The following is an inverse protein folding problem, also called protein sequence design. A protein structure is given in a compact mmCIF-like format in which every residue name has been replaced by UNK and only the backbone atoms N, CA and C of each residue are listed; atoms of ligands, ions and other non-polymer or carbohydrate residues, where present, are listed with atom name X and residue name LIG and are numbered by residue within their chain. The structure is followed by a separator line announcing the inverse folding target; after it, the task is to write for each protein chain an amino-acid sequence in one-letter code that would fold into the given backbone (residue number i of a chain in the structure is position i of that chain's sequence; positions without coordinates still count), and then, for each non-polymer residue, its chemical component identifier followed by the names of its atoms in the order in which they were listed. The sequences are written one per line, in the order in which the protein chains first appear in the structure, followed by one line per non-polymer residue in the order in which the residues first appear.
data_IF_180916149103
#
_entry.id   IF_180916149103
#
_cell.length_a   1.000
_cell.length_b   1.000
_cell.length_c   1.000
_cell.angle_alpha   90.00
_cell.angle_beta   90.00
_cell.angle_gamma   90.00
#
_symmetry.space_group_name_H-M   'P 1'
#
loop_
_entity.id
_entity.type
_entity.pdbx_description
1 polymer ?
#
# COMPACT_ATOMS: atom_id res chain seq x y z
N UNK A 1 -4.24 17.77 17.61
CA UNK A 1 -5.32 16.91 16.61
C UNK A 1 -5.87 16.14 17.72
N UNK A 2 -7.07 15.81 17.78
CA UNK A 2 -7.62 15.19 18.76
C UNK A 2 -7.28 13.62 17.84
N UNK A 3 -7.98 12.34 18.86
CA UNK A 3 -8.42 10.96 18.64
C UNK A 3 -9.31 10.96 18.02
N UNK A 4 -10.31 11.93 17.53
CA UNK A 4 -11.71 11.81 16.91
C UNK A 4 -10.81 12.44 15.44
N UNK A 5 -10.12 13.61 14.84
CA UNK A 5 -9.52 13.85 14.30
C UNK A 5 -8.55 13.14 13.46
N UNK A 6 -8.05 12.39 14.46
CA UNK A 6 -7.00 11.25 13.90
C UNK A 6 -7.71 9.56 13.44
N UNK A 7 -8.58 9.71 14.28
CA UNK A 7 -9.64 8.33 13.48
C UNK A 7 -10.54 8.91 12.00
N UNK A 8 -10.42 10.22 11.80
CA UNK A 8 -11.30 10.52 10.49
C UNK A 8 -10.33 10.45 9.62
N UNK A 9 -9.04 11.69 10.27
CA UNK A 9 -7.87 11.09 8.84
C UNK A 9 -7.45 10.08 8.81
N UNK A 10 -7.35 8.81 9.52
CA UNK A 10 -7.00 7.80 8.85
C UNK A 10 -8.22 7.22 7.80
N UNK A 11 -9.51 7.27 7.96
CA UNK A 11 -10.47 6.66 7.56
C UNK A 11 -10.51 7.16 6.44
N UNK A 12 -10.14 8.05 5.96
CA UNK A 12 -9.86 9.27 4.64
C UNK A 12 -9.18 8.41 4.05
N UNK A 13 -7.91 8.46 4.36
CA UNK A 13 -6.68 8.19 3.71
C UNK A 13 -6.63 6.52 3.56
N UNK A 14 -6.89 5.31 3.90
CA UNK A 14 -7.23 4.20 3.64
C UNK A 14 -8.32 4.15 2.94
N UNK A 15 -9.45 4.65 2.62
CA UNK A 15 -10.43 4.74 1.59
C UNK A 15 -9.69 5.07 0.54
N UNK A 16 -9.16 6.08 0.08
CA UNK A 16 -8.33 6.13 -0.93
C UNK A 16 -7.59 5.67 -1.79
N UNK A 17 -6.58 5.07 -0.64
CA UNK A 17 -5.84 4.07 -1.27
C UNK A 17 -6.39 2.92 -1.33
N UNK A 18 -7.19 2.50 -1.07
CA UNK A 18 -8.19 1.03 -1.30
C UNK A 18 -8.93 1.49 -2.59
N UNK A 19 -9.54 2.96 -2.84
CA UNK A 19 -10.67 2.72 -3.97
C UNK A 19 -9.64 2.84 -4.82
N UNK A 20 -8.07 3.65 -4.70
CA UNK A 20 -7.03 3.40 -5.70
C UNK A 20 -6.87 1.99 -6.63
N UNK A 21 -6.71 0.90 -5.25
CA UNK A 21 -6.50 -0.17 -5.91
C UNK A 21 -7.73 -0.88 -6.27
N UNK A 22 -9.17 -0.79 -6.16
CA UNK A 22 -9.87 -1.20 -6.59
C UNK A 22 -10.44 -0.81 -8.18
N UNK A 23 -10.08 0.66 -8.46
CA UNK A 23 -10.13 1.07 -9.40
C UNK A 23 -9.07 0.51 -10.56
N UNK A 24 -7.55 0.08 -10.42
CA UNK A 24 -7.13 -0.12 -10.67
C UNK A 24 -7.16 -1.73 -11.23
N UNK A 25 -7.70 -2.41 -10.43
CA UNK A 25 -7.96 -3.91 -10.27
C UNK A 25 -9.25 -4.05 -11.19
N UNK A 26 -9.89 -3.06 -11.53
CA UNK A 26 -11.29 -3.03 -12.20
C UNK A 26 -10.54 -2.30 -13.66
N UNK A 27 -9.75 -1.90 -14.09
CA UNK A 27 -8.84 -1.29 -15.28
C UNK A 27 -8.35 -1.88 -16.32
N UNK A 28 -7.33 -2.99 -15.07
CA UNK A 28 -6.66 -3.90 -15.76
C UNK A 28 -7.55 -4.65 -16.38
N UNK A 29 -6.51 -5.36 -17.40
CA UNK A 29 -6.28 -6.48 -18.45
C UNK A 29 -6.14 -7.82 -18.04
N UNK A 30 -4.90 -7.65 -17.18
CA UNK A 30 -3.79 -8.77 -17.10
C UNK A 30 -4.38 -9.30 -15.67
N UNK A 31 -4.65 -10.36 -15.68
CA UNK A 31 -4.57 -11.10 -14.02
C UNK A 31 -4.13 -11.02 -13.07
N UNK A 32 -2.64 -11.39 -13.40
CA UNK A 32 -1.83 -11.16 -12.46
C UNK A 32 -1.42 -9.82 -11.94
N UNK A 33 -1.74 -8.88 -12.68
CA UNK A 33 -1.57 -7.01 -12.22
C UNK A 33 -2.86 -6.90 -11.27
N UNK A 34 -4.08 -7.64 -11.64
CA UNK A 34 -5.45 -7.78 -11.19
C UNK A 34 -5.70 -8.41 -9.68
N UNK A 35 -5.07 -9.29 -9.21
CA UNK A 35 -4.57 -10.30 -8.42
C UNK A 35 -3.69 -9.45 -7.54
N UNK A 36 -2.74 -9.02 -8.16
CA UNK A 36 -1.84 -8.06 -7.00
C UNK A 36 -2.74 -6.49 -6.45
N UNK A 37 -3.44 -5.97 -7.25
CA UNK A 37 -4.10 -4.77 -6.67
C UNK A 37 -5.36 -5.30 -5.85
N UNK A 38 -6.11 -6.52 -5.81
CA UNK A 38 -7.19 -6.74 -5.31
C UNK A 38 -6.94 -7.25 -4.03
N UNK A 39 -5.47 -7.95 -3.53
CA UNK A 39 -4.69 -8.43 -2.53
C UNK A 39 -4.46 -7.15 -1.44
N UNK A 40 -3.99 -5.86 -2.17
CA UNK A 40 -3.24 -4.68 -1.34
C UNK A 40 -4.90 -4.17 -1.10
N UNK A 41 -5.72 -3.92 -2.16
CA UNK A 41 -7.10 -3.56 -2.06
C UNK A 41 -8.24 -4.34 -0.51
N UNK A 42 -7.65 -5.32 -0.42
CA UNK A 42 -7.85 -6.31 0.35
C UNK A 42 -7.44 -6.16 2.01
N UNK A 43 -6.20 -5.42 1.67
CA UNK A 43 -5.72 -5.35 3.05
C UNK A 43 -6.11 -4.13 3.60
N UNK A 44 -5.93 -3.07 2.58
CA UNK A 44 -6.52 -1.60 3.03
C UNK A 44 -8.10 -1.64 3.68
N UNK A 45 -8.85 -2.63 2.67
CA UNK A 45 -10.17 -2.56 3.64
C UNK A 45 -10.29 -3.46 4.90
N UNK A 46 -9.71 -4.26 5.04
CA UNK A 46 -9.28 -4.41 6.44
C UNK A 46 -8.77 -3.57 7.47
N UNK A 47 -7.78 -2.82 7.25
CA UNK A 47 -7.54 -1.47 7.96
C UNK A 47 -8.65 -0.32 8.16
N UNK A 48 -9.94 0.07 7.22
CA UNK A 48 -10.80 0.25 7.53
C UNK A 48 -11.56 -0.49 8.40
N UNK A 49 -11.52 -1.35 8.09
CA UNK A 49 -12.53 -2.35 9.09
C UNK A 49 -12.52 -1.96 11.01
N UNK A 50 -10.80 -2.40 10.84
CA UNK A 50 -10.58 -2.44 12.14
C UNK A 50 -10.57 -0.89 12.73
N UNK A 51 -9.96 0.50 11.95
CA UNK A 51 -10.27 1.37 12.36
C UNK A 51 -11.55 1.78 12.76
N UNK A 52 -12.65 1.47 12.01
CA UNK A 52 -13.96 1.35 11.97
C UNK A 52 -14.71 0.88 13.54
N UNK A 53 -13.44 -0.63 14.18
CA UNK A 53 -14.43 -1.15 15.02
C UNK A 53 -13.05 -0.58 16.18
N UNK A 54 -12.29 0.29 16.07
CA UNK A 54 -11.86 0.19 17.69
C UNK A 54 -12.06 1.66 17.88
N UNK A 55 -12.69 2.91 16.52
CA UNK A 55 -13.35 3.91 16.99
C UNK A 55 -14.55 4.11 17.61
N UNK A 56 -15.32 2.82 17.22
CA UNK A 56 -16.78 2.98 17.82
C UNK A 56 -16.47 2.14 19.45
N UNK A 57 -15.85 1.50 19.12
CA UNK A 57 -15.76 0.96 21.18
C UNK A 57 -14.79 1.76 21.96
N UNK A 58 -13.76 2.79 21.37
CA UNK A 58 -13.28 4.09 22.21
C UNK A 58 -14.51 4.77 22.62
N UNK A 59 -16.02 5.31 21.40
CA UNK A 59 -16.97 5.82 22.02
C UNK A 59 -17.33 5.91 22.50
N UNK A 60 -17.75 3.93 22.68
CA UNK A 60 -18.48 3.86 23.75
C UNK A 60 -17.90 3.41 24.93
N UNK A 61 -16.65 3.31 25.32
CA UNK A 61 -16.18 3.13 26.31
C UNK A 61 -14.95 4.11 26.83
N UNK A 62 -14.67 4.81 26.07
CA UNK A 62 -13.78 5.45 26.27
C UNK A 62 -12.11 5.09 26.24
N UNK A 63 -11.58 3.65 26.18
CA UNK A 63 -10.62 3.26 26.30
C UNK A 63 -10.12 2.87 24.72
N UNK A 64 -8.83 3.20 24.83
CA UNK A 64 -8.39 3.14 23.31
C UNK A 64 -7.38 1.33 22.99
N UNK A 65 -7.82 0.81 22.11
CA UNK A 65 -7.15 -0.78 21.80
C UNK A 65 -5.98 -0.38 20.96
N UNK A 66 -4.65 -0.90 21.47
CA UNK A 66 -3.56 -0.59 21.00
C UNK A 66 -2.72 -1.78 20.51
N UNK A 67 -3.92 -2.80 19.96
CA UNK A 67 -3.43 -4.33 19.69
C UNK A 67 -2.66 -3.89 17.99
N UNK A 68 -3.16 -3.14 17.66
CA UNK A 68 -2.54 -2.95 16.03
C UNK A 68 -3.84 -3.47 15.45
N UNK A 69 -3.99 -3.14 13.71
CA UNK A 69 -4.38 -4.20 12.87
C UNK A 69 -3.43 -5.29 12.14
N UNK A 70 -4.36 -6.45 12.30
CA UNK A 70 -3.41 -7.67 11.56
C UNK A 70 -3.32 -7.20 9.93
N UNK A 71 -2.24 -7.87 9.10
CA UNK A 71 -2.32 -7.83 7.52
C UNK A 71 -2.73 -9.26 7.14
N UNK A 72 -3.87 -9.03 5.90
CA UNK A 72 -4.30 -10.08 5.49
C UNK A 72 -3.10 -10.48 3.99
N UNK A 73 -2.11 -9.72 4.20
CA UNK A 73 -1.19 -10.12 2.46
C UNK A 73 -0.41 -11.16 3.12
N UNK A 74 -0.16 -12.08 2.25
CA UNK A 74 0.48 -13.15 2.54
C UNK A 74 1.89 -13.05 2.77
N UNK A 75 2.72 -14.56 3.04
CA UNK A 75 4.27 -14.16 3.36
C UNK A 75 4.77 -13.57 2.24
N UNK A 76 6.04 -13.08 2.56
CA UNK A 76 7.12 -12.23 1.36
C UNK A 76 7.31 -12.94 0.27
N UNK A 77 7.75 -14.22 0.40
CA UNK A 77 8.27 -14.95 -0.35
C UNK A 77 6.59 -15.45 -1.85
N UNK A 78 5.81 -15.49 -1.25
CA UNK A 78 4.39 -15.57 -2.25
C UNK A 78 4.54 -14.46 -2.27
N UNK A 79 4.29 -13.27 -2.07
CA UNK A 79 4.07 -11.93 -2.48
C UNK A 79 5.15 -11.46 -3.45
N UNK A 80 6.65 -11.52 -3.47
CA UNK A 80 7.24 -11.53 -4.29
C UNK A 80 7.51 -12.16 -5.57
N UNK A 81 6.54 -13.31 -5.50
CA UNK A 81 6.25 -14.59 -6.59
C UNK A 81 5.48 -13.79 -7.59
N UNK A 82 4.43 -13.21 -6.57
CA UNK A 82 3.17 -12.81 -7.61
C UNK A 82 3.31 -11.41 -8.03
N UNK A 83 4.31 -11.02 -7.51
CA UNK A 83 4.55 -9.49 -8.20
C UNK A 83 5.56 -9.68 -9.34
N UNK A 84 6.71 -10.51 -9.30
CA UNK A 84 7.07 -10.44 -10.73
C UNK A 84 6.33 -11.27 -11.42
N UNK A 85 5.45 -11.94 -11.32
CA UNK A 85 4.68 -12.66 -12.24
C UNK A 85 3.16 -11.39 -13.24
N UNK A 86 3.14 -10.45 -11.63
CA UNK A 86 2.13 -9.13 -12.50
C UNK A 86 3.25 -8.24 -13.38
N UNK A 87 4.56 -8.26 -12.83
CA UNK A 87 5.26 -7.44 -13.64
C UNK A 87 5.95 -8.28 -15.14
N UNK A 88 5.28 -9.42 -15.37
CA UNK A 88 5.97 -10.05 -16.73
C UNK A 88 4.75 -9.95 -17.68
N UNK A 89 3.69 -10.12 -16.95
CA UNK A 89 2.46 -9.73 -17.85
C UNK A 89 2.28 -8.39 -18.63
N UNK A 90 2.88 -7.60 -17.61
CA UNK A 90 2.53 -5.81 -17.88
C UNK A 90 3.70 -5.73 -18.96
N UNK A 91 5.03 -6.25 -19.28
CA UNK A 91 5.95 -6.52 -20.13
C UNK A 91 5.53 -5.76 -21.45
N UNK A 92 5.98 -4.94 -22.07
CA UNK A 92 5.45 -3.92 -23.34
C UNK A 92 5.73 -5.30 -24.24
N UNK A 93 6.44 -6.08 -24.22
CA UNK A 93 7.03 -7.31 -25.33
C UNK A 93 5.59 -7.92 -25.67
N UNK A 94 4.04 -7.93 -25.06
CA UNK A 94 3.36 -9.09 -24.93
C UNK A 94 1.91 -8.44 -25.16
N UNK A 95 1.54 -7.01 -24.76
CA UNK A 95 0.46 -6.68 -24.99
C UNK A 95 0.27 -5.58 -26.08
N UNK A 96 1.15 -4.48 -26.51
CA UNK A 96 0.69 -4.12 -27.89
C UNK A 96 0.06 -2.62 -27.39
N UNK A 97 -0.45 -2.88 -25.91
CA UNK A 97 -1.36 -1.86 -25.36
C UNK A 97 -0.38 -0.91 -24.29
N UNK A 98 -1.09 0.42 -24.50
CA UNK A 98 -0.72 1.60 -23.69
C UNK A 98 0.03 1.72 -22.67
N UNK A 99 1.67 1.19 -22.39
CA UNK A 99 2.72 1.83 -21.48
C UNK A 99 2.15 2.34 -19.87
N UNK A 100 1.14 3.47 -20.72
CA UNK A 100 0.50 4.56 -19.85
C UNK A 100 -0.48 4.17 -18.51
N UNK A 101 -1.33 3.06 -19.34
CA UNK A 101 -2.64 2.91 -18.57
C UNK A 101 -1.89 2.37 -17.28
N UNK A 102 -1.14 1.27 -16.89
CA UNK A 102 -0.73 0.64 -15.87
C UNK A 102 0.21 1.11 -14.87
N UNK A 103 1.09 1.45 -15.84
CA UNK A 103 2.97 2.50 -15.13
C UNK A 103 1.87 3.66 -14.55
N UNK A 104 0.68 4.09 -15.04
CA UNK A 104 -0.15 5.45 -14.31
C UNK A 104 -0.58 4.62 -13.31
N UNK A 105 -1.40 4.00 -13.39
CA UNK A 105 -2.22 3.27 -12.20
C UNK A 105 -1.02 2.68 -10.82
N UNK A 106 -0.06 2.46 -11.30
CA UNK A 106 1.07 1.43 -10.24
C UNK A 106 1.60 3.23 -9.48
N UNK A 107 1.88 4.43 -10.46
CA UNK A 107 2.20 5.85 -9.78
C UNK A 107 1.35 6.20 -9.44
N UNK A 108 -0.31 6.26 -9.25
CA UNK A 108 -1.23 6.66 -8.54
C UNK A 108 -0.94 5.99 -7.16
N UNK A 109 -1.09 4.57 -7.54
CA UNK A 109 -0.98 3.70 -5.99
C UNK A 109 0.03 4.11 -5.25
N UNK A 110 1.23 4.17 -5.68
CA UNK A 110 2.59 4.66 -4.75
C UNK A 110 2.82 5.82 -4.31
N UNK A 111 1.99 7.19 -5.17
CA UNK A 111 1.68 7.94 -4.80
C UNK A 111 0.13 8.74 -3.78
N UNK A 112 -0.06 7.25 -3.44
CA UNK A 112 -1.12 7.46 -2.25
C UNK A 112 -0.84 7.06 -1.33
N UNK A 113 0.29 5.63 -1.37
CA UNK A 113 0.73 5.04 -0.54
C UNK A 113 1.77 6.35 0.31
N UNK A 114 2.72 6.73 -0.58
CA UNK A 114 4.06 7.51 0.12
C UNK A 114 2.86 8.81 1.12
N UNK A 115 1.88 9.41 0.15
CA UNK A 115 0.83 10.52 1.26
C UNK A 115 0.48 9.71 2.66
N UNK A 116 -0.48 8.49 2.58
CA UNK A 116 -0.75 7.94 3.51
C UNK A 116 0.26 7.38 4.79
N UNK A 117 1.24 7.00 4.39
CA UNK A 117 2.86 6.69 5.27
C UNK A 117 3.12 7.84 5.76
N UNK A 118 3.09 9.21 4.75
CA UNK A 118 3.34 10.50 5.50
C UNK A 118 2.50 11.37 6.73
N UNK A 119 0.86 10.64 6.10
CA UNK A 119 0.03 11.07 7.22
C UNK A 119 0.39 10.44 8.43
N UNK A 120 0.21 8.98 8.39
CA UNK A 120 0.31 8.15 9.98
C UNK A 120 1.90 8.46 10.52
N UNK A 121 3.04 8.72 9.82
CA UNK A 121 4.61 9.52 10.46
C UNK A 121 3.72 10.93 11.15
N UNK A 122 3.41 11.50 10.42
CA UNK A 122 2.76 12.94 11.39
C UNK A 122 1.76 12.93 12.37
N UNK A 123 1.05 11.68 12.27
CA UNK A 123 -0.50 11.61 12.93
C UNK A 123 0.24 11.05 14.32
N UNK A 124 1.31 10.09 14.52
CA UNK A 124 2.22 9.55 15.27
C UNK A 124 3.01 10.43 16.14
N UNK A 125 3.49 11.39 15.30
CA UNK A 125 5.05 12.48 16.20
C UNK A 125 3.54 13.56 16.94
N UNK A 126 2.41 13.99 16.18
CA UNK A 126 1.93 14.81 16.55
C UNK A 126 0.64 14.36 17.96
N UNK A 127 0.11 13.20 17.87
CA UNK A 127 -0.49 12.86 19.19
C UNK A 127 0.05 12.45 20.35
N UNK A 128 -1.14 12.69 21.73
CA UNK A 128 -0.58 12.77 22.99
C UNK A 128 -0.23 10.79 23.21
N UNK A 129 1.21 10.68 23.75
CA UNK A 129 1.49 9.33 23.70
C UNK A 129 0.65 8.59 23.91
N UNK A 130 -0.52 8.15 24.81
CA UNK A 130 -1.55 7.46 24.76
C UNK A 130 -2.34 6.95 23.89
N UNK A 131 -2.31 7.78 22.52
CA UNK A 131 -2.95 7.41 21.38
C UNK A 131 -2.16 6.93 20.55
N UNK A 132 -0.94 7.57 20.63
CA UNK A 132 0.38 6.92 19.38
C UNK A 132 -0.02 5.34 19.36
N UNK A 133 0.21 4.93 20.57
CA UNK A 133 -0.17 3.19 20.05
C UNK A 133 -0.94 2.99 19.34
N UNK A 134 -2.09 3.54 19.29
CA UNK A 134 -3.58 3.01 18.62
C UNK A 134 -2.58 2.93 17.05
N UNK A 135 -1.84 3.87 16.65
CA UNK A 135 -1.57 4.38 14.88
C UNK A 135 0.20 3.88 14.86
N UNK A 136 0.84 3.62 15.39
CA UNK A 136 2.67 2.66 15.67
C UNK A 136 2.45 1.91 14.30
N UNK A 137 1.24 0.68 14.37
CA UNK A 137 1.33 -0.27 13.76
C UNK A 137 0.93 0.14 12.47
N UNK A 138 0.58 1.40 11.73
CA UNK A 138 -0.06 1.63 10.77
C UNK A 138 1.20 1.92 9.92
N UNK A 139 2.29 3.03 10.61
CA UNK A 139 3.42 3.34 9.49
C UNK A 139 4.23 1.91 9.26
N UNK A 140 3.96 0.95 10.49
CA UNK A 140 4.97 -0.09 9.45
C UNK A 140 4.31 -1.14 8.46
N UNK A 141 3.20 -1.55 8.28
CA UNK A 141 2.52 -1.80 7.43
C UNK A 141 2.28 -0.78 6.08
N UNK A 142 1.93 0.77 5.95
CA UNK A 142 2.30 1.01 4.96
C UNK A 142 3.36 1.44 4.57
N UNK A 143 4.69 1.46 5.48
CA UNK A 143 6.20 1.37 4.91
C UNK A 143 5.93 0.25 3.77
N UNK A 144 5.62 -0.97 4.66
CA UNK A 144 5.26 -2.24 3.53
C UNK A 144 4.92 -1.76 2.40
N UNK A 145 3.50 -1.44 2.03
CA UNK A 145 2.80 -1.10 1.10
C UNK A 145 3.46 -0.21 0.29
N UNK A 146 3.98 0.60 0.70
CA UNK A 146 4.97 1.31 -0.39
C UNK A 146 6.17 0.71 -1.11
N UNK A 147 6.49 -0.20 -0.15
CA UNK A 147 8.43 -0.44 -0.25
C UNK A 147 7.63 -1.50 -2.25
N UNK A 148 6.42 -2.33 -1.70
CA UNK A 148 5.82 -3.25 -2.50
C UNK A 148 5.85 -2.58 -3.69
N UNK A 149 4.76 -1.72 -3.97
CA UNK A 149 4.12 -0.68 -4.94
C UNK A 149 5.55 -0.35 -5.74
N UNK A 150 6.50 0.63 -5.02
CA UNK A 150 7.93 0.83 -5.25
C UNK A 150 8.18 -0.21 -6.10
N UNK A 151 8.37 -1.45 -5.61
CA UNK A 151 9.12 -2.11 -6.05
C UNK A 151 8.48 -2.90 -7.52
N UNK A 152 7.28 -3.13 -7.52
CA UNK A 152 6.17 -3.50 -8.74
C UNK A 152 6.22 -2.44 -9.61
N UNK A 153 6.35 -1.40 -9.71
CA UNK A 153 6.54 -0.22 -10.46
C UNK A 153 7.73 -0.14 -11.01
N UNK A 154 9.29 0.00 -10.22
CA UNK A 154 10.32 -0.51 -10.91
C UNK A 154 10.56 -2.13 -11.61
N UNK A 155 9.99 -2.65 -11.28
CA UNK A 155 10.02 -4.21 -12.23
C UNK A 155 8.92 -3.89 -13.98
N UNK A 156 8.24 -3.52 -13.58
CA UNK A 156 7.22 -2.88 -14.45
C UNK A 156 8.05 -1.83 -15.80
N UNK A 157 8.35 -0.50 -15.46
CA UNK A 157 9.13 0.49 -15.85
C UNK A 157 10.79 0.02 -16.21
N UNK A 158 11.05 -1.41 -15.83
CA UNK A 158 12.77 -1.72 -16.75
C UNK A 158 13.72 -0.55 -16.16
N UNK A 159 13.67 -0.11 -15.28
CA UNK A 159 14.53 0.54 -13.89
C UNK A 159 14.44 -0.57 -13.59
N UNK A 160 15.84 -1.59 -13.46
CA UNK A 160 16.25 -2.25 -12.78
C UNK A 160 17.23 -1.95 -11.83
N UNK A 161 16.57 -0.91 -10.47
CA UNK A 161 17.04 -1.12 -9.43
C UNK A 161 16.73 -1.89 -8.15
N UNK A 162 17.58 -2.54 -8.33
CA UNK A 162 17.63 -3.56 -6.71
C UNK A 162 18.69 -3.08 -6.30
N UNK A 163 18.52 -2.67 -5.11
CA UNK A 163 19.50 -2.30 -4.18
C UNK A 163 21.36 -2.96 -4.56
N UNK A 164 22.18 -2.19 -5.14
CA UNK A 164 23.27 -2.69 -4.44
C UNK A 164 24.11 -4.00 -5.12
N UNK A 165 24.71 -3.68 -6.75
CA UNK A 165 25.84 -4.16 -7.14
C UNK A 165 25.71 -3.75 -8.84
N UNK A 166 26.51 -2.79 -8.87
CA UNK A 166 27.41 -2.30 -10.15
C UNK A 166 27.32 -3.53 -10.79
N UNK A 167 26.60 -3.83 -11.44
CA UNK A 167 27.41 -4.53 -12.84
C UNK A 167 28.28 -3.22 -14.06
N UNK A 168 29.21 -3.80 -14.14
CA UNK A 168 30.01 -3.28 -14.61
C UNK A 168 29.80 -3.26 -15.93
N UNK A 169 29.72 -2.14 -16.98
CA UNK A 169 29.88 -2.10 -18.23
C UNK A 169 31.19 -3.30 -18.57
N UNK A 170 31.15 -4.18 -19.74
CA UNK A 170 32.28 -4.79 -20.45
C UNK A 170 31.38 -4.11 -21.64
N UNK A 171 31.76 -3.42 -22.62
CA UNK A 171 31.83 -2.82 -23.84
C UNK A 171 32.67 -4.24 -24.47
N UNK A 172 32.05 -4.87 -25.17
CA UNK A 172 32.99 -5.45 -26.53
C UNK A 172 33.23 -4.55 -27.61
#
# INVERSE_FOLDING_TARGET
MTIEEAFAGALTYETKVRDIYRDAAAGTRENEARGLYEILGRDEQSHIDYLNHIRERWRKTGVLDTRGPETVLPPLDRLEEAMKRAAASLSPARTGLDEGGEQAALSRALAAEEETTAFYRSLVSSLPEESRAVFRRFVEIEDGHTSIVRAQLDLVSRTGYWFDVREFDLED
#
